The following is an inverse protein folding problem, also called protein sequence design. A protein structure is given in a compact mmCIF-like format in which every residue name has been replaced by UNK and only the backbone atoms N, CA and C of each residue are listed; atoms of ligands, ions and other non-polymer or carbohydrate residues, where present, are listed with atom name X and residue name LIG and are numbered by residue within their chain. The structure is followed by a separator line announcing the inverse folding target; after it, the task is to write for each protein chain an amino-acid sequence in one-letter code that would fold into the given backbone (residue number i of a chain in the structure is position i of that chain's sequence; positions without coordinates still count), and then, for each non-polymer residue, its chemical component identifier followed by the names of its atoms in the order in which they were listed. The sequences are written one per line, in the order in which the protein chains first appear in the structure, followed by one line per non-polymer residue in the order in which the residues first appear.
data_IF_832933738573
#
_entry.id   IF_832933738573
#
_cell.length_a   1.000
_cell.length_b   1.000
_cell.length_c   1.000
_cell.angle_alpha   90.00
_cell.angle_beta   90.00
_cell.angle_gamma   90.00
#
_symmetry.space_group_name_H-M   'P 1'
#
loop_
_entity.id
_entity.type
_entity.pdbx_description
1 polymer ?
#
# COMPACT_ATOMS: atom_id res chain seq x y z
N UNK A 1 -16.58 22.72 -17.07
CA UNK A 1 -17.03 21.98 -15.75
C UNK A 1 -16.90 20.59 -16.18
N UNK A 2 -16.09 19.64 -16.67
CA UNK A 2 -15.34 18.54 -16.57
C UNK A 2 -14.54 17.54 -15.32
N UNK A 3 -14.42 18.44 -14.53
CA UNK A 3 -13.55 17.83 -13.54
C UNK A 3 -13.85 17.58 -12.54
N UNK A 4 -15.14 17.60 -12.05
CA UNK A 4 -15.92 17.76 -10.69
C UNK A 4 -16.79 16.55 -10.92
N UNK A 5 -17.16 15.80 -12.29
CA UNK A 5 -17.94 14.32 -12.46
C UNK A 5 -17.18 13.60 -12.28
N UNK A 6 -15.55 13.58 -12.52
CA UNK A 6 -14.93 12.46 -12.22
C UNK A 6 -14.94 11.83 -10.34
N UNK A 7 -14.97 12.83 -9.87
CA UNK A 7 -14.56 12.68 -8.25
C UNK A 7 -15.31 11.15 -7.77
N UNK A 8 -16.98 11.23 -8.30
CA UNK A 8 -17.95 10.54 -7.76
C UNK A 8 -18.57 9.19 -8.47
N UNK A 9 -17.09 8.56 -9.22
CA UNK A 9 -17.03 7.28 -9.54
C UNK A 9 -16.63 6.16 -8.13
N UNK A 10 -17.06 6.80 -6.79
CA UNK A 10 -16.94 6.02 -6.04
C UNK A 10 -17.93 4.35 -5.91
N UNK A 11 -19.00 4.45 -6.68
CA UNK A 11 -19.76 3.04 -6.82
C UNK A 11 -18.26 1.74 -6.71
N UNK A 12 -17.08 2.16 -6.80
CA UNK A 12 -16.73 0.58 -6.27
C UNK A 12 -15.80 1.00 -4.73
N UNK A 13 -16.85 0.02 -3.70
CA UNK A 13 -15.82 0.29 -2.71
C UNK A 13 -14.30 -0.79 -2.37
N UNK A 14 -14.05 -1.11 -3.71
CA UNK A 14 -13.12 -1.74 -3.95
C UNK A 14 -12.06 -0.77 -4.75
N UNK A 15 -10.53 -1.22 -4.07
CA UNK A 15 -9.81 -0.45 -4.97
C UNK A 15 -8.68 -1.66 -5.53
N UNK A 16 -8.52 -1.10 -6.54
CA UNK A 16 -7.61 -2.20 -7.78
C UNK A 16 -6.31 -1.55 -7.72
N UNK A 17 -5.15 -2.54 -6.73
CA UNK A 17 -3.86 -1.56 -6.99
C UNK A 17 -3.01 -2.94 -7.39
N UNK A 18 -2.10 -2.61 -8.65
CA UNK A 18 -1.14 -3.24 -9.29
C UNK A 18 0.30 -3.14 -8.99
N UNK A 19 0.83 -4.54 -8.40
CA UNK A 19 2.18 -4.54 -8.29
C UNK A 19 2.52 -4.66 -9.81
N UNK A 20 3.78 -4.49 -9.75
CA UNK A 20 4.41 -4.38 -10.81
C UNK A 20 4.55 -6.03 -12.18
N UNK A 21 3.87 -7.02 -11.43
CA UNK A 21 3.99 -8.29 -12.49
C UNK A 21 2.83 -8.67 -12.96
N UNK A 22 1.92 -8.16 -13.24
CA UNK A 22 1.15 -7.84 -14.92
C UNK A 22 -0.26 -9.06 -14.53
N UNK A 23 -0.26 -9.53 -13.71
CA UNK A 23 -1.39 -10.96 -13.37
C UNK A 23 -2.71 -10.67 -13.57
N UNK A 24 -2.76 -9.83 -12.04
CA UNK A 24 -4.11 -9.50 -11.87
C UNK A 24 -4.04 -8.43 -10.79
N UNK A 25 -5.11 -7.29 -10.43
CA UNK A 25 -4.51 -6.15 -9.46
C UNK A 25 -5.57 -7.15 -8.35
N UNK A 26 -4.27 -6.71 -7.27
CA UNK A 26 -5.02 -6.53 -5.86
C UNK A 26 -6.12 -5.82 -5.62
N UNK A 27 -7.09 -6.36 -5.34
CA UNK A 27 -8.44 -6.08 -4.89
C UNK A 27 -8.87 -5.82 -3.20
N UNK A 28 -8.86 -4.37 -2.90
CA UNK A 28 -9.26 -4.27 -1.40
C UNK A 28 -10.45 -3.62 -1.13
N UNK A 29 -11.16 -3.23 -0.28
CA UNK A 29 -11.92 -2.12 0.50
C UNK A 29 -11.21 -1.02 0.44
N UNK A 30 -11.82 0.22 0.18
CA UNK A 30 -11.53 1.56 0.11
C UNK A 30 -11.17 1.85 2.07
N UNK A 31 -12.38 1.35 3.06
CA UNK A 31 -12.84 1.15 4.13
C UNK A 31 -11.19 0.75 4.70
N UNK A 32 -10.64 -0.51 4.50
CA UNK A 32 -9.92 -1.16 4.80
C UNK A 32 -8.41 0.12 4.29
N UNK A 33 -8.61 0.54 3.57
CA UNK A 33 -7.18 1.32 3.04
C UNK A 33 -7.66 3.05 4.17
N UNK A 34 -8.84 2.94 4.57
CA UNK A 34 -8.95 4.57 5.27
C UNK A 34 -8.99 4.43 6.76
N UNK A 35 -8.21 3.35 7.00
CA UNK A 35 -8.35 3.27 8.80
C UNK A 35 -6.68 3.89 8.75
N UNK A 36 -6.37 4.32 7.87
CA UNK A 36 -4.63 4.62 7.98
C UNK A 36 -4.45 5.54 7.17
N UNK A 37 -5.37 6.85 7.66
CA UNK A 37 -5.64 7.64 6.60
C UNK A 37 -4.69 8.75 6.17
N UNK A 38 -3.47 8.35 6.99
CA UNK A 38 -2.03 9.34 7.20
C UNK A 38 -1.23 8.77 6.23
N UNK A 39 -1.54 7.30 5.53
CA UNK A 39 -0.70 7.04 4.72
C UNK A 39 -1.11 7.41 3.10
N UNK A 40 0.03 7.07 2.23
CA UNK A 40 -0.28 7.10 0.31
C UNK A 40 -1.53 6.39 0.42
N UNK A 41 -1.72 5.04 0.36
CA UNK A 41 -3.10 4.41 -0.01
C UNK A 41 -4.17 5.29 1.23
N UNK A 42 -4.18 5.05 2.35
CA UNK A 42 -5.04 5.26 3.12
C UNK A 42 -5.68 6.52 3.01
N UNK A 43 -4.95 7.90 2.69
CA UNK A 43 -5.41 8.90 2.13
C UNK A 43 -5.99 8.75 0.55
N UNK A 44 -7.62 9.70 0.21
CA UNK A 44 -7.57 9.63 -1.29
C UNK A 44 -7.10 10.58 -1.97
N UNK A 45 -6.34 11.74 -1.37
CA UNK A 45 -6.15 12.51 -2.26
C UNK A 45 -4.64 12.39 -2.35
N UNK A 46 -3.74 11.23 -2.11
CA UNK A 46 -2.91 11.18 -2.02
C UNK A 46 -2.91 9.71 -3.32
N UNK A 47 -3.75 8.58 -2.95
CA UNK A 47 -3.41 7.88 -3.93
C UNK A 47 -4.03 8.49 -5.10
N UNK A 48 -4.79 8.99 -5.15
CA UNK A 48 -5.46 9.63 -6.96
C UNK A 48 -4.69 9.62 -7.32
N UNK A 49 -3.12 10.49 -7.12
CA UNK A 49 -1.61 10.97 -7.84
C UNK A 49 -1.17 9.23 -8.74
N UNK A 50 -1.31 8.01 -8.39
CA UNK A 50 -0.99 7.05 -9.27
C UNK A 50 -2.07 6.13 -9.30
N UNK A 51 -3.39 6.79 -9.78
CA UNK A 51 -5.03 6.23 -9.99
C UNK A 51 -4.41 6.63 -11.76
N UNK A 52 -4.21 5.35 -12.56
CA UNK A 52 -4.62 5.40 -14.29
C UNK A 52 -5.98 5.18 -14.59
N UNK A 53 -6.61 6.19 -15.12
CA UNK A 53 -7.95 6.26 -15.55
C UNK A 53 -8.55 5.23 -16.71
N UNK A 54 -7.36 5.06 -17.19
CA UNK A 54 -7.47 3.89 -18.68
C UNK A 54 -7.00 2.91 -18.14
N UNK A 55 -6.97 2.23 -17.55
CA UNK A 55 -7.45 0.56 -17.37
C UNK A 55 -8.12 0.68 -15.33
N UNK A 56 -8.40 1.74 -14.57
CA UNK A 56 -9.14 1.77 -13.62
C UNK A 56 -8.10 1.36 -12.18
N UNK A 57 -7.23 1.68 -12.03
CA UNK A 57 -6.26 0.90 -11.56
C UNK A 57 -4.80 1.84 -10.52
N UNK A 58 -4.46 1.91 -9.61
CA UNK A 58 -3.82 2.52 -8.73
C UNK A 58 -2.46 1.56 -9.42
N UNK A 59 -1.56 2.59 -9.84
CA UNK A 59 0.07 1.94 -10.04
C UNK A 59 1.41 2.32 -9.23
N UNK A 60 1.88 1.13 -8.81
CA UNK A 60 2.95 1.61 -7.86
C UNK A 60 3.95 0.89 -8.94
N UNK A 61 5.31 1.66 -8.76
CA UNK A 61 6.95 0.93 -9.37
C UNK A 61 7.62 0.51 -8.63
N UNK A 62 6.79 -0.51 -7.20
CA UNK A 62 7.26 -1.10 -6.59
C UNK A 62 7.45 -2.38 -6.59
N UNK A 63 8.80 -3.34 -5.87
CA UNK A 63 8.93 -4.83 -5.97
C UNK A 63 7.31 -5.12 -5.46
N UNK A 64 6.65 -6.29 -5.94
CA UNK A 64 5.07 -7.32 -6.15
C UNK A 64 5.60 -7.10 -4.46
N UNK A 65 6.45 -8.18 -3.94
CA UNK A 65 6.27 -8.71 -2.45
C UNK A 65 6.33 -7.22 -1.30
N UNK A 66 7.03 -6.28 -1.90
CA UNK A 66 6.61 -5.06 -0.94
C UNK A 66 5.45 -4.31 -0.84
N UNK A 67 4.35 -4.73 -2.39
CA UNK A 67 2.96 -4.00 -2.51
C UNK A 67 2.05 -5.58 -1.49
N UNK A 68 2.51 -6.23 -1.56
CA UNK A 68 1.99 -7.53 -0.91
C UNK A 68 1.70 -7.17 0.78
N UNK A 69 3.54 -6.61 1.08
CA UNK A 69 4.07 -6.62 2.55
C UNK A 69 2.48 -5.34 2.94
N UNK A 70 2.91 -4.57 2.03
CA UNK A 70 2.10 -3.05 2.49
C UNK A 70 0.70 -3.37 2.75
N UNK A 71 0.36 -4.18 1.73
CA UNK A 71 -1.43 -4.55 1.55
C UNK A 71 -1.90 -5.50 2.55
N UNK A 72 -1.04 -6.43 3.40
CA UNK A 72 -1.00 -7.26 3.83
C UNK A 72 -1.69 -6.31 5.06
N UNK A 73 -0.44 -5.63 5.65
CA UNK A 73 -0.38 -4.07 6.64
C UNK A 73 -1.88 -3.45 6.73
N UNK A 74 -2.34 -2.86 6.11
CA UNK A 74 -3.80 -2.87 5.75
C UNK A 74 -4.66 -3.53 6.45
N UNK A 75 -4.23 -4.64 5.63
CA UNK A 75 -6.04 -5.65 6.17
C UNK A 75 -5.82 -6.60 7.75
N UNK A 76 -4.49 -6.74 7.85
CA UNK A 76 -4.66 -7.39 9.25
C UNK A 76 -4.26 -6.59 10.40
N UNK A 77 -4.39 -5.14 10.15
CA UNK A 77 -3.74 -4.13 10.87
C UNK A 77 -2.43 -3.92 11.78
N UNK A 78 -1.51 -4.81 11.25
CA UNK A 78 -0.19 -5.12 11.51
C UNK A 78 0.66 -6.16 10.87
N UNK A 79 2.22 -6.69 11.72
CA UNK A 79 2.27 -7.70 10.81
C UNK A 79 1.93 -9.15 10.48
N UNK A 80 1.38 -9.83 9.34
CA UNK A 80 1.85 -10.83 9.27
C UNK A 80 3.22 -11.41 9.63
N UNK A 81 3.25 -12.26 10.54
CA UNK A 81 4.85 -13.08 10.23
C UNK A 81 5.20 -13.26 8.58
N UNK A 82 5.65 -12.33 7.60
CA UNK A 82 5.99 -12.99 6.22
C UNK A 82 7.72 -12.58 6.57
N UNK A 83 8.46 -13.27 6.18
CA UNK A 83 9.65 -13.42 6.18
C UNK A 83 9.75 -12.63 4.96
N UNK A 84 10.07 -11.36 5.37
CA UNK A 84 10.88 -10.62 4.24
C UNK A 84 12.10 -11.18 3.98
N UNK A 85 12.81 -11.22 3.31
CA UNK A 85 14.03 -11.35 2.94
C UNK A 85 14.51 -9.79 2.27
N UNK A 86 14.61 -8.73 2.78
CA UNK A 86 14.60 -7.49 2.41
C UNK A 86 15.97 -6.92 3.04
N UNK A 87 16.77 -6.08 2.85
CA UNK A 87 17.61 -5.83 4.09
C UNK A 87 16.68 -4.47 4.77
N UNK A 88 17.19 -4.17 6.34
CA UNK A 88 16.37 -3.47 7.12
C UNK A 88 16.16 -1.81 6.08
N UNK A 89 17.08 -1.78 5.94
CA UNK A 89 17.09 -0.12 5.13
C UNK A 89 16.09 -0.14 3.50
N UNK A 90 15.86 -1.17 3.16
CA UNK A 90 14.94 -1.25 2.02
C UNK A 90 13.69 -1.06 2.39
N UNK A 91 13.70 -2.12 3.28
CA UNK A 91 12.19 -1.62 3.89
C UNK A 91 11.65 -0.20 4.43
N UNK A 92 12.73 0.17 5.25
CA UNK A 92 12.09 1.49 6.01
C UNK A 92 12.17 2.17 4.51
N UNK A 93 12.85 2.31 3.05
CA UNK A 93 12.85 3.64 2.78
C UNK A 93 11.22 3.54 1.87
N UNK A 94 10.83 1.79 1.66
CA UNK A 94 9.45 1.35 1.15
C UNK A 94 8.52 2.17 1.95
N UNK A 95 8.66 1.80 3.55
CA UNK A 95 7.30 2.47 4.88
C UNK A 95 7.40 4.20 4.20
N UNK A 96 8.36 4.81 3.83
CA UNK A 96 8.34 6.17 4.42
C UNK A 96 8.16 6.54 2.96
N UNK A 97 8.10 5.93 1.70
CA UNK A 97 7.51 6.01 0.54
C UNK A 97 5.87 5.93 0.53
N UNK A 98 5.41 4.82 0.95
CA UNK A 98 3.78 4.78 1.56
C UNK A 98 3.54 5.87 2.65
N UNK A 99 4.06 6.29 3.48
CA UNK A 99 3.71 7.44 4.23
C UNK A 99 3.36 6.86 5.30
N UNK A 100 3.94 5.82 5.38
CA UNK A 100 4.29 5.22 7.41
C UNK A 100 4.93 6.22 8.32
N UNK A 101 4.23 6.45 9.14
CA UNK A 101 5.02 7.33 10.22
C UNK A 101 5.98 6.55 11.18
N UNK A 102 6.97 7.07 11.74
CA UNK A 102 8.36 6.73 12.46
C UNK A 102 8.29 5.50 13.52
N UNK A 103 6.78 6.03 14.20
CA UNK A 103 6.29 4.89 15.17
C UNK A 103 5.97 3.62 14.58
N UNK A 104 5.08 3.92 13.34
CA UNK A 104 4.53 2.56 12.94
C UNK A 104 5.77 2.12 12.16
N UNK A 105 6.75 2.37 11.59
CA UNK A 105 8.06 1.90 11.21
C UNK A 105 8.89 1.25 11.92
N UNK A 106 8.91 1.74 13.44
CA UNK A 106 9.89 0.99 13.95
C UNK A 106 9.14 -0.43 14.10
N UNK A 107 7.48 0.17 14.81
CA UNK A 107 7.08 -1.11 15.47
C UNK A 107 6.59 -2.74 14.36
N UNK A 108 7.31 -1.71 12.79
CA UNK A 108 7.10 -2.79 11.95
C UNK A 108 8.95 -3.60 11.86
N UNK A 109 9.50 -2.67 11.72
CA UNK A 109 11.19 -3.53 12.34
C UNK A 109 11.57 -4.12 13.58
N UNK A 110 11.01 -3.82 14.42
CA UNK A 110 11.33 -4.77 15.87
C UNK A 110 10.46 -5.84 15.96
N UNK A 111 9.18 -5.72 15.20
CA UNK A 111 8.34 -7.03 15.96
C UNK A 111 8.21 -7.77 14.49
N UNK A 112 8.34 -7.53 13.59
CA UNK A 112 7.71 -8.42 12.15
C UNK A 112 9.29 -8.49 11.49
N UNK A 113 10.23 -8.41 11.79
CA UNK A 113 11.90 -8.89 11.20
C UNK A 113 12.11 -9.73 11.76
N UNK A 114 11.96 -10.75 11.32
CA UNK A 114 13.10 -12.41 12.13
C UNK A 114 14.83 -11.42 11.17
N UNK A 115 15.46 -11.16 12.31
CA UNK A 115 16.96 -11.17 11.94
C UNK A 115 17.31 -12.39 11.71
N UNK A 116 17.18 -13.42 10.23
CA UNK A 116 18.01 -13.90 9.97
C UNK A 116 19.65 -13.75 10.24
N UNK A 117 20.64 -13.65 11.30
CA UNK A 117 21.77 -13.72 11.49
C UNK A 117 22.07 -14.92 10.85
N UNK A 118 22.48 -14.89 9.00
CA UNK A 118 23.11 -15.33 8.03
C UNK A 118 25.10 -15.43 8.79
#
# INVERSE_FOLDING_TARGET
MMYEENYYNQDSDLVKINDSSQSNPIIIYAHQLNQYYHTLLGNPFERLKYYDSSIEQYHFYRTPDIINYIITYYLYHGCLSTEIHYPVEILYDELVFFGFNIQIIYDIISNCITIDYY
#
